data_IF_646911339851
#
_entry.id   IF_646911339851
#
_cell.length_a   1.000
_cell.length_b   1.000
_cell.length_c   1.000
_cell.angle_alpha   90.00
_cell.angle_beta   90.00
_cell.angle_gamma   90.00
#
_symmetry.space_group_name_H-M   'P 1'
#
loop_
_entity.id
_entity.type
_entity.pdbx_description
1 polymer ?
#
# COMPACT_ATOMS: atom_id res chain seq x y z
N UNK A 1 1.95 59.05 -14.65
CA UNK A 1 2.92 59.05 -15.99
C UNK A 1 4.31 59.12 -15.87
N UNK A 2 4.98 57.89 -16.13
CA UNK A 2 6.46 57.88 -16.40
C UNK A 2 6.38 56.55 -16.77
N UNK A 3 6.62 55.46 -17.97
CA UNK A 3 6.86 53.90 -17.87
C UNK A 3 8.51 53.98 -17.46
N UNK A 4 9.25 52.99 -16.94
CA UNK A 4 10.48 52.81 -17.24
C UNK A 4 10.63 51.12 -17.69
N UNK A 5 11.16 51.10 -19.40
CA UNK A 5 11.26 49.82 -19.85
C UNK A 5 12.74 49.89 -19.35
N UNK A 6 13.11 48.46 -18.51
CA UNK A 6 14.67 48.02 -18.73
C UNK A 6 14.31 46.52 -19.61
N UNK A 7 15.30 46.87 -20.65
CA UNK A 7 15.58 45.80 -21.80
C UNK A 7 16.84 44.98 -20.80
N UNK A 8 16.69 43.63 -20.68
CA UNK A 8 17.62 42.71 -20.06
C UNK A 8 18.49 42.20 -21.20
N UNK A 9 19.78 42.63 -21.83
CA UNK A 9 20.31 41.68 -22.82
C UNK A 9 20.83 40.40 -22.33
N UNK A 10 20.35 39.45 -22.85
CA UNK A 10 20.89 37.93 -23.09
C UNK A 10 22.13 37.94 -23.96
N UNK A 11 23.42 37.71 -23.34
CA UNK A 11 24.60 37.23 -23.87
C UNK A 11 24.75 36.16 -23.73
N UNK A 12 24.63 35.46 -25.07
CA UNK A 12 25.18 33.94 -25.58
C UNK A 12 26.78 33.59 -25.53
N UNK A 13 27.36 33.13 -24.19
CA UNK A 13 28.55 32.53 -24.12
C UNK A 13 28.79 31.11 -25.04
N UNK A 14 28.76 31.12 -25.81
CA UNK A 14 29.71 29.97 -26.86
C UNK A 14 30.81 29.41 -26.28
N UNK A 15 31.13 28.52 -25.34
CA UNK A 15 32.58 27.81 -25.30
C UNK A 15 32.35 26.32 -26.25
N UNK A 16 33.45 26.42 -26.39
CA UNK A 16 33.92 25.41 -27.82
C UNK A 16 34.66 24.80 -26.69
N UNK A 17 34.74 23.07 -26.67
CA UNK A 17 35.29 22.38 -26.32
C UNK A 17 36.32 21.43 -27.46
N UNK A 18 37.72 21.20 -27.46
CA UNK A 18 38.40 20.29 -28.12
C UNK A 18 37.70 18.89 -28.00
N UNK A 19 37.80 18.20 -29.43
CA UNK A 19 37.36 16.71 -29.57
C UNK A 19 38.74 15.96 -28.88
N UNK A 20 37.84 14.91 -28.31
CA UNK A 20 39.53 13.82 -27.98
C UNK A 20 38.25 12.71 -28.57
N UNK A 21 39.58 11.70 -29.04
CA UNK A 21 39.57 10.77 -30.24
C UNK A 21 38.33 9.97 -29.98
N UNK A 22 38.19 8.93 -31.27
CA UNK A 22 36.76 7.51 -30.95
C UNK A 22 37.79 6.57 -29.82
N UNK A 23 36.54 6.28 -28.81
CA UNK A 23 36.62 4.55 -28.83
C UNK A 23 34.92 3.75 -29.52
N UNK A 24 35.44 3.14 -30.52
CA UNK A 24 34.23 1.98 -31.15
C UNK A 24 33.61 1.50 -30.09
N UNK A 25 32.40 1.89 -29.63
CA UNK A 25 30.92 1.14 -28.75
C UNK A 25 31.00 -0.25 -29.90
N UNK A 26 31.08 -1.43 -29.45
CA UNK A 26 30.56 -3.12 -29.96
C UNK A 26 28.92 -2.54 -30.26
N UNK A 27 28.35 -2.81 -31.80
CA UNK A 27 27.15 -3.13 -32.10
C UNK A 27 26.51 -3.90 -31.31
N UNK A 28 25.76 -3.47 -30.67
CA UNK A 28 24.41 -3.81 -29.93
C UNK A 28 23.64 -4.73 -31.09
N UNK A 29 23.56 -6.20 -31.12
CA UNK A 29 22.45 -6.39 -31.77
C UNK A 29 21.29 -5.85 -31.18
N UNK A 30 20.44 -5.41 -32.09
CA UNK A 30 19.19 -5.24 -32.19
C UNK A 30 18.74 -6.66 -32.19
N UNK A 31 18.09 -7.50 -31.24
CA UNK A 31 17.06 -8.62 -30.82
C UNK A 31 15.75 -7.89 -31.03
N UNK A 32 14.99 -7.85 -32.43
CA UNK A 32 13.97 -7.49 -32.64
C UNK A 32 12.97 -8.34 -31.82
N UNK A 33 12.52 -8.27 -30.86
CA UNK A 33 11.63 -9.39 -29.88
C UNK A 33 10.62 -8.93 -30.86
N UNK A 34 9.97 -9.46 -31.66
CA UNK A 34 9.01 -9.81 -32.17
C UNK A 34 8.21 -9.59 -31.08
N UNK A 35 6.87 -8.53 -30.96
CA UNK A 35 6.01 -8.09 -30.25
C UNK A 35 4.91 -9.18 -31.22
N UNK A 36 4.98 -10.50 -30.60
CA UNK A 36 3.76 -11.61 -31.17
C UNK A 36 2.43 -10.30 -30.24
N UNK A 37 2.20 -10.21 -31.44
CA UNK A 37 0.61 -9.73 -31.36
C UNK A 37 -0.60 -10.85 -30.66
N UNK A 38 -0.17 -10.95 -29.48
CA UNK A 38 -1.20 -12.18 -28.71
C UNK A 38 -2.99 -11.48 -29.22
N UNK A 39 -3.28 -12.09 -30.57
CA UNK A 39 -4.54 -12.02 -31.22
C UNK A 39 -4.60 -13.46 -31.50
N UNK A 40 -4.38 -14.32 -30.38
CA UNK A 40 -5.41 -15.71 -30.63
C UNK A 40 -6.65 -14.97 -29.49
N UNK A 41 -8.09 -14.80 -29.51
CA UNK A 41 -8.99 -14.99 -28.97
C UNK A 41 -8.98 -16.81 -28.51
N UNK A 42 -8.15 -17.29 -27.79
CA UNK A 42 -8.49 -18.40 -27.20
C UNK A 42 -9.97 -18.09 -26.48
N UNK A 43 -10.95 -19.06 -27.25
CA UNK A 43 -12.50 -19.12 -26.83
C UNK A 43 -12.70 -19.65 -25.30
N UNK A 44 -12.58 -18.75 -24.31
CA UNK A 44 -12.98 -19.48 -23.26
C UNK A 44 -13.93 -20.63 -23.06
N UNK A 45 -13.60 -21.48 -22.64
CA UNK A 45 -15.20 -22.41 -22.69
C UNK A 45 -16.18 -21.64 -21.47
N UNK A 46 -15.43 -21.47 -20.16
CA UNK A 46 -16.49 -21.06 -19.56
C UNK A 46 -15.66 -19.35 -18.49
N UNK A 47 -16.54 -18.93 -18.07
CA UNK A 47 -15.92 -17.40 -17.20
C UNK A 47 -16.70 -17.28 -15.88
N UNK A 48 -16.03 -16.99 -14.65
CA UNK A 48 -16.79 -16.74 -13.76
C UNK A 48 -16.20 -15.43 -12.95
N UNK A 49 -16.71 -14.67 -12.56
CA UNK A 49 -16.66 -13.24 -12.78
C UNK A 49 -17.06 -13.11 -10.88
N UNK A 50 -16.51 -12.28 -10.21
CA UNK A 50 -16.56 -11.26 -8.99
C UNK A 50 -16.08 -9.89 -8.85
N UNK A 51 -16.90 -9.71 -7.44
CA UNK A 51 -16.46 -8.73 -6.99
C UNK A 51 -15.45 -8.53 -5.71
N UNK A 52 -14.55 -8.15 -5.15
CA UNK A 52 -13.62 -7.72 -4.37
C UNK A 52 -14.27 -7.66 -3.17
N UNK A 53 -15.13 -8.14 -1.85
CA UNK A 53 -15.43 -7.58 -1.12
C UNK A 53 -14.86 -6.76 0.08
N UNK A 54 -14.02 -7.69 0.72
CA UNK A 54 -12.84 -7.57 1.13
C UNK A 54 -11.35 -7.71 0.75
N UNK A 55 -10.52 -7.10 0.99
CA UNK A 55 -9.17 -7.21 1.10
C UNK A 55 -8.37 -6.48 2.13
N UNK A 56 -7.13 -7.19 2.17
CA UNK A 56 -6.11 -6.57 3.48
C UNK A 56 -4.86 -7.74 3.64
N UNK A 57 -3.65 -7.10 4.10
CA UNK A 57 -2.14 -7.18 3.85
C UNK A 57 -2.30 -8.93 4.72
N UNK A 58 -1.77 -9.85 4.34
CA UNK A 58 -1.70 -10.91 4.47
C UNK A 58 -0.95 -10.97 5.67
N UNK A 59 -1.92 -11.14 7.10
CA UNK A 59 -1.14 -10.75 8.41
C UNK A 59 -1.51 -11.93 9.09
N UNK A 60 -0.85 -13.10 9.25
CA UNK A 60 -1.40 -13.73 10.48
C UNK A 60 -1.34 -13.76 11.72
N UNK A 61 -2.57 -14.26 12.32
CA UNK A 61 -2.72 -13.88 13.96
C UNK A 61 -2.76 -14.55 14.65
N UNK A 62 -1.62 -14.79 15.28
CA UNK A 62 -1.31 -16.21 16.21
C UNK A 62 -2.21 -15.70 17.21
N UNK A 63 -2.89 -15.55 17.73
CA UNK A 63 -3.81 -15.24 19.17
C UNK A 63 -4.58 -15.61 18.90
N UNK A 64 -5.76 -15.40 19.85
CA UNK A 64 -7.00 -15.79 20.42
C UNK A 64 -7.80 -14.66 19.97
N UNK A 65 -9.19 -14.70 19.57
CA UNK A 65 -10.06 -13.64 19.11
C UNK A 65 -9.76 -12.43 20.68
N UNK A 66 -10.08 -11.35 20.65
CA UNK A 66 -10.12 -10.56 21.65
C UNK A 66 -8.70 -10.64 22.74
N UNK A 67 -7.45 -11.15 22.34
CA UNK A 67 -6.13 -11.38 22.86
C UNK A 67 -5.14 -10.69 21.78
N UNK A 68 -4.61 -9.24 22.09
CA UNK A 68 -3.54 -8.57 20.99
C UNK A 68 -2.43 -8.85 21.09
N UNK A 69 -1.93 -9.57 22.80
CA UNK A 69 -0.65 -9.52 22.95
C UNK A 69 -0.65 -10.58 24.28
N UNK A 70 0.44 -11.45 24.28
CA UNK A 70 1.32 -11.88 23.39
C UNK A 70 0.22 -13.12 22.14
N UNK A 71 0.80 -13.34 21.09
CA UNK A 71 0.68 -14.21 20.12
C UNK A 71 1.66 -15.24 19.59
N UNK A 72 1.41 -16.39 19.00
CA UNK A 72 2.72 -17.03 18.77
C UNK A 72 3.23 -16.74 17.28
N UNK A 73 2.62 -15.67 17.08
CA UNK A 73 3.72 -14.46 15.81
C UNK A 73 4.30 -13.51 16.34
N UNK A 74 3.59 -12.85 17.33
CA UNK A 74 4.35 -12.20 17.97
C UNK A 74 4.74 -12.54 19.77
N UNK A 75 5.65 -13.04 20.21
CA UNK A 75 5.92 -13.88 21.18
C UNK A 75 6.46 -13.17 22.28
N UNK A 76 6.96 -11.57 21.85
CA UNK A 76 8.00 -10.41 22.40
C UNK A 76 6.88 -9.56 22.48
N UNK A 77 5.37 -9.61 22.08
CA UNK A 77 4.39 -8.68 22.21
C UNK A 77 4.17 -7.54 21.32
N UNK A 78 3.37 -6.87 21.04
CA UNK A 78 3.55 -5.27 20.06
C UNK A 78 4.16 -4.21 20.39
N UNK A 79 4.51 -3.63 19.62
CA UNK A 79 4.81 -2.43 19.19
C UNK A 79 4.04 -1.30 20.60
N UNK A 80 4.64 -1.33 21.60
CA UNK A 80 3.91 -0.05 22.85
C UNK A 80 3.15 1.20 21.70
N UNK A 81 2.18 1.39 22.23
CA UNK A 81 1.00 2.31 22.25
C UNK A 81 2.34 3.61 22.60
N UNK A 82 2.32 4.44 21.58
CA UNK A 82 3.84 5.93 21.98
C UNK A 82 3.01 6.97 22.88
N UNK A 83 4.04 6.61 24.11
CA UNK A 83 3.46 7.77 25.31
C UNK A 83 3.85 8.99 24.22
N UNK A 84 2.97 10.00 24.14
CA UNK A 84 2.70 11.38 23.36
C UNK A 84 3.41 12.43 24.38
N UNK A 85 3.57 12.24 25.60
CA UNK A 85 4.31 13.27 26.68
C UNK A 85 5.61 13.32 26.37
N UNK A 86 6.14 12.16 25.66
CA UNK A 86 7.39 11.74 25.83
C UNK A 86 8.20 11.96 24.85
N UNK A 87 6.92 11.61 23.86
CA UNK A 87 7.50 12.35 22.32
C UNK A 87 7.84 13.60 21.67
N UNK A 88 6.77 14.56 22.95
CA UNK A 88 6.15 15.89 22.41
C UNK A 88 7.99 16.38 23.51
N UNK A 89 8.00 16.27 24.56
CA UNK A 89 9.61 16.45 25.38
C UNK A 89 10.59 16.03 24.63
N UNK A 90 10.91 14.92 24.02
CA UNK A 90 12.00 14.47 23.21
C UNK A 90 11.72 15.44 21.84
N UNK A 91 10.96 15.95 21.32
CA UNK A 91 10.55 17.27 20.35
C UNK A 91 10.90 18.24 20.63
N UNK A 92 10.88 18.97 22.26
CA UNK A 92 11.70 20.08 22.67
C UNK A 92 11.11 20.82 23.70
N UNK A 93 9.61 20.08 23.51
CA UNK A 93 8.40 20.59 24.59
C UNK A 93 8.94 20.39 26.09
N UNK A 94 7.83 21.40 26.96
CA UNK A 94 8.29 21.17 28.10
C UNK A 94 6.96 20.00 28.55
N UNK A 95 7.50 19.07 29.91
CA UNK A 95 6.40 18.28 30.18
C UNK A 95 4.75 18.81 30.21
N UNK A 96 4.70 20.34 31.00
CA UNK A 96 3.58 20.78 30.92
C UNK A 96 2.79 21.20 29.26
N UNK A 97 3.40 21.85 28.43
CA UNK A 97 3.51 22.12 27.34
C UNK A 97 2.72 20.79 26.30
N UNK A 98 3.34 19.47 26.39
CA UNK A 98 2.84 18.61 26.23
C UNK A 98 1.72 17.68 27.00
N UNK A 99 1.67 17.95 28.06
CA UNK A 99 0.08 17.77 28.81
C UNK A 99 -0.55 18.52 28.53
N UNK A 100 -0.44 20.27 28.12
CA UNK A 100 -1.52 20.99 27.84
C UNK A 100 -1.41 20.92 26.24
N UNK A 101 -1.01 20.41 24.94
CA UNK A 101 -1.13 20.18 23.65
C UNK A 101 -1.76 18.92 23.61
N UNK A 102 -2.14 17.66 24.77
CA UNK A 102 -2.58 16.33 24.87
C UNK A 102 -4.07 16.58 25.61
N UNK A 103 -4.41 17.65 25.92
CA UNK A 103 -5.51 18.14 26.74
C UNK A 103 -7.10 18.67 25.84
N UNK A 104 -7.91 17.86 26.11
CA UNK A 104 -9.08 17.72 25.43
C UNK A 104 -9.51 18.85 25.73
N UNK A 105 -9.10 19.86 26.62
CA UNK A 105 -9.84 21.27 27.17
C UNK A 105 -8.64 22.80 26.11
N UNK A 106 -7.78 22.49 25.48
CA UNK A 106 -7.37 22.89 24.74
C UNK A 106 -8.01 23.03 23.29
N UNK A 107 -8.22 24.28 23.15
CA UNK A 107 -8.65 24.55 21.57
C UNK A 107 -7.99 24.94 20.42
N UNK A 108 -6.56 24.78 20.39
CA UNK A 108 -5.62 24.52 18.98
C UNK A 108 -5.31 22.95 19.53
N UNK A 109 -6.11 22.50 20.08
CA UNK A 109 -5.80 20.70 20.10
C UNK A 109 -6.09 20.33 18.63
N UNK A 110 -5.22 19.47 17.83
CA UNK A 110 -5.44 18.49 16.85
C UNK A 110 -4.61 17.96 16.63
N UNK A 111 -4.58 16.47 16.34
CA UNK A 111 -3.76 15.55 16.03
C UNK A 111 -2.65 15.54 14.98
N UNK A 112 -3.03 16.48 14.03
CA UNK A 112 -2.15 17.09 13.11
C UNK A 112 -1.15 17.94 13.55
N UNK A 113 -0.94 18.40 14.46
CA UNK A 113 -0.78 19.66 15.37
C UNK A 113 0.49 18.94 16.21
N UNK A 114 0.05 18.33 16.44
CA UNK A 114 1.29 16.99 17.38
C UNK A 114 1.84 16.16 16.66
N UNK A 115 1.35 15.89 15.21
CA UNK A 115 2.17 15.10 14.34
C UNK A 115 3.38 16.04 13.48
N UNK A 116 2.97 17.21 13.17
CA UNK A 116 3.76 17.80 12.64
C UNK A 116 4.86 18.14 13.85
N UNK A 117 4.96 18.59 14.97
CA UNK A 117 5.95 18.70 16.06
C UNK A 117 6.58 17.54 16.37
N UNK A 118 6.37 16.48 16.26
CA UNK A 118 6.89 15.15 16.43
C UNK A 118 7.71 15.05 15.29
N UNK A 119 7.36 15.59 13.94
CA UNK A 119 8.08 15.30 12.81
C UNK A 119 9.70 15.54 12.53
N UNK A 120 9.51 17.02 13.41
CA UNK A 120 10.54 17.94 13.47
C UNK A 120 11.82 17.18 14.71
N UNK A 121 11.96 16.06 14.46
CA UNK A 121 12.71 15.37 15.69
C UNK A 121 14.31 15.16 15.20
N UNK A 122 14.25 15.22 13.80
CA UNK A 122 15.79 14.90 13.25
C UNK A 122 16.82 15.85 13.31
N UNK A 123 18.33 15.49 13.45
CA UNK A 123 19.19 16.25 13.49
C UNK A 123 18.71 17.24 13.03
N UNK A 124 19.55 18.67 13.42
CA UNK A 124 18.85 20.17 12.97
C UNK A 124 17.71 19.75 12.75
N UNK A 125 16.80 19.70 13.19
CA UNK A 125 15.02 19.98 13.38
C UNK A 125 15.09 19.30 12.18
N UNK A 126 15.50 18.46 11.56
CA UNK A 126 14.81 17.79 10.08
C UNK A 126 13.69 16.78 10.09
N UNK A 127 12.68 16.99 9.47
CA UNK A 127 11.36 16.51 8.89
C UNK A 127 11.72 14.63 9.34
N UNK A 128 11.77 14.23 9.99
CA UNK A 128 11.76 12.79 10.36
C UNK A 128 10.97 11.59 9.48
N UNK A 129 9.83 12.02 9.23
CA UNK A 129 9.45 11.72 8.25
C UNK A 129 9.65 11.61 6.58
N UNK A 130 9.93 12.64 6.41
CA UNK A 130 10.46 12.85 4.93
C UNK A 130 11.39 12.61 4.89
N UNK A 131 12.71 12.55 5.78
CA UNK A 131 14.03 12.24 5.93
C UNK A 131 13.99 11.20 7.31
N UNK A 132 13.89 10.29 6.97
CA UNK A 132 13.67 8.77 7.99
C UNK A 132 15.12 8.78 8.50
N UNK A 133 16.14 8.86 7.75
CA UNK A 133 17.73 9.22 8.25
C UNK A 133 18.21 9.77 8.73
N UNK A 134 17.66 10.59 9.25
CA UNK A 134 17.97 12.20 9.71
C UNK A 134 17.88 11.70 11.82
N UNK A 135 17.20 10.84 11.97
CA UNK A 135 17.23 9.62 13.20
C UNK A 135 17.62 8.54 13.22
N UNK A 136 18.20 8.36 14.45
CA UNK A 136 18.66 6.84 14.77
C UNK A 136 16.98 5.88 14.45
N UNK A 137 17.44 4.54 13.95
CA UNK A 137 16.36 3.54 13.87
C UNK A 137 16.10 3.65 15.65
N UNK A 138 14.21 3.93 15.69
CA UNK A 138 13.84 3.79 16.88
C UNK A 138 13.33 2.17 17.28
N UNK A 139 13.81 1.37 16.33
CA UNK A 139 13.24 -0.14 16.61
C UNK A 139 11.52 -0.45 16.24
N UNK A 140 11.52 -1.08 15.81
CA UNK A 140 10.08 -1.64 15.33
C UNK A 140 10.22 -3.33 15.76
N UNK A 141 9.01 -3.80 16.97
CA UNK A 141 9.31 -5.25 17.01
C UNK A 141 8.48 -5.75 15.58
N UNK A 142 9.48 -6.22 14.96
CA UNK A 142 8.66 -7.85 14.02
C UNK A 142 8.18 -9.11 14.68
N UNK A 143 7.96 -9.56 13.47
CA UNK A 143 7.46 -10.94 14.23
C UNK A 143 8.32 -11.60 14.00
N UNK A 144 8.60 -12.34 15.41
CA UNK A 144 9.88 -13.76 15.30
C UNK A 144 8.90 -15.09 15.16
N UNK A 145 7.85 -15.56 15.19
CA UNK A 145 6.55 -16.43 14.88
C UNK A 145 7.20 -17.18 13.42
N UNK A 146 7.26 -18.38 13.21
CA UNK A 146 7.70 -19.04 12.21
C UNK A 146 6.54 -19.10 10.96
N UNK A 147 5.31 -18.84 11.06
CA UNK A 147 3.67 -19.23 11.07
C UNK A 147 3.48 -17.54 9.72
N UNK A 148 3.10 -17.94 8.63
CA UNK A 148 2.63 -16.92 8.00
C UNK A 148 1.71 -17.24 6.57
N UNK A 149 0.40 -16.52 6.60
CA UNK A 149 -0.26 -16.24 5.49
C UNK A 149 0.61 -15.87 4.22
N UNK A 150 0.39 -15.98 3.33
CA UNK A 150 0.95 -15.77 1.50
C UNK A 150 1.08 -16.61 0.50
N UNK A 151 2.42 -16.66 -0.07
CA UNK A 151 2.81 -17.54 -0.96
C UNK A 151 3.84 -17.83 -0.95
N UNK A 152 4.03 -19.01 -1.85
CA UNK A 152 6.10 -19.09 -2.15
C UNK A 152 5.98 -18.48 -3.09
N UNK A 153 7.00 -17.08 -3.48
CA UNK A 153 6.88 -16.38 -4.41
C UNK A 153 8.39 -16.99 -5.64
N UNK A 154 9.44 -17.58 -4.78
CA UNK A 154 10.98 -18.08 -5.44
C UNK A 154 11.02 -19.45 -5.22
N UNK A 155 9.37 -20.55 -5.32
CA UNK A 155 9.74 -21.86 -4.88
C UNK A 155 10.69 -22.22 -4.26
N UNK A 156 11.11 -21.90 -2.97
CA UNK A 156 12.29 -22.40 -2.21
C UNK A 156 11.26 -22.73 -0.69
N UNK A 157 11.10 -23.85 -1.09
CA UNK A 157 10.37 -24.43 0.62
C UNK A 157 11.34 -24.48 1.66
N UNK A 158 12.59 -24.02 1.48
CA UNK A 158 13.81 -23.83 2.87
C UNK A 158 14.14 -22.70 3.38
N UNK A 159 13.50 -21.56 2.78
CA UNK A 159 13.39 -20.38 3.01
C UNK A 159 11.51 -20.15 3.92
N UNK A 160 11.60 -18.53 4.13
CA UNK A 160 10.28 -18.07 4.80
C UNK A 160 9.50 -18.75 5.99
N UNK A 161 8.39 -19.03 5.80
CA UNK A 161 7.71 -19.41 7.04
C UNK A 161 6.67 -20.57 6.43
N UNK A 162 6.16 -21.12 7.24
CA UNK A 162 5.11 -21.92 6.91
C UNK A 162 4.05 -21.37 7.50
N UNK A 163 2.91 -21.72 6.37
CA UNK A 163 1.74 -21.32 6.60
C UNK A 163 1.18 -22.36 7.51
N UNK A 164 -0.14 -21.21 7.95
CA UNK A 164 -1.34 -22.01 8.93
C UNK A 164 -1.76 -23.89 8.82
N UNK A 165 -1.48 -23.83 7.20
CA UNK A 165 -2.16 -25.35 6.22
C UNK A 165 -0.96 -26.24 6.27
N UNK A 166 0.31 -25.82 6.85
CA UNK A 166 1.26 -26.53 6.47
C UNK A 166 2.49 -26.61 5.45
N UNK A 167 2.05 -25.55 4.67
CA UNK A 167 2.70 -25.83 3.35
C UNK A 167 3.88 -24.60 3.73
N UNK A 168 5.10 -24.74 3.08
CA UNK A 168 6.69 -24.59 3.28
C UNK A 168 7.23 -23.40 2.40
N UNK A 169 8.14 -22.36 2.54
CA UNK A 169 8.60 -21.50 1.67
C UNK A 169 7.67 -20.55 2.01
N UNK A 170 6.66 -19.44 2.82
CA UNK A 170 6.03 -18.68 2.16
C UNK A 170 6.77 -17.39 2.37
N UNK A 171 6.45 -16.66 1.17
CA UNK A 171 7.41 -14.99 1.35
C UNK A 171 6.35 -14.19 2.08
N UNK A 172 6.59 -13.47 3.01
CA UNK A 172 5.91 -12.75 3.48
C UNK A 172 6.89 -11.60 4.53
N UNK A 173 8.18 -11.07 4.11
CA UNK A 173 8.60 -10.21 4.76
C UNK A 173 8.08 -8.85 5.31
N UNK A 174 7.03 -8.25 4.23
CA UNK A 174 6.24 -7.25 4.86
C UNK A 174 5.90 -7.61 6.02
N UNK A 175 4.94 -8.76 5.99
CA UNK A 175 4.11 -9.56 7.58
C UNK A 175 5.48 -8.88 8.69
N UNK A 176 6.87 -9.88 7.78
CA UNK A 176 7.56 -10.04 8.85
C UNK A 176 8.34 -8.62 9.88
N UNK A 177 7.97 -7.60 8.73
CA UNK A 177 8.22 -6.49 8.93
C UNK A 177 7.40 -5.55 10.13
N UNK A 178 5.71 -5.59 9.69
CA UNK A 178 4.91 -4.98 9.99
C UNK A 178 4.04 -5.68 11.29
N UNK A 179 3.86 -7.38 10.91
CA UNK A 179 3.21 -8.03 11.43
C UNK A 179 2.39 -7.87 12.87
N UNK A 180 3.71 -7.41 14.21
CA UNK A 180 3.84 -6.83 15.39
C UNK A 180 3.05 -5.62 15.61
N UNK A 181 2.93 -4.94 14.53
CA UNK A 181 2.70 -3.38 14.40
C UNK A 181 1.14 -3.53 15.00
N UNK A 182 0.95 -2.72 16.13
CA UNK A 182 -0.72 -2.11 16.86
C UNK A 182 -1.55 -2.14 15.47
N UNK A 183 -1.74 -1.37 14.92
CA UNK A 183 -2.24 -1.52 13.70
C UNK A 183 -2.67 -2.45 12.60
N UNK A 184 -1.85 -3.71 12.46
CA UNK A 184 -2.06 -4.67 11.93
C UNK A 184 -2.37 -6.18 12.97
N UNK A 185 -2.38 -5.51 14.20
CA UNK A 185 -2.91 -7.16 14.95
C UNK A 185 -4.30 -7.20 15.31
N UNK A 186 -4.65 -8.28 15.05
CA UNK A 186 -5.83 -8.30 14.90
C UNK A 186 -6.45 -9.30 14.20
N UNK A 187 -7.29 -10.46 14.46
CA UNK A 187 -8.14 -11.28 13.34
C UNK A 187 -8.43 -10.74 12.57
N UNK A 188 -8.59 -11.50 11.06
CA UNK A 188 -9.04 -11.22 10.05
C UNK A 188 -10.68 -10.63 9.88
N UNK A 189 -10.40 -9.56 9.12
CA UNK A 189 -11.16 -8.31 9.29
C UNK A 189 -11.49 -7.91 10.15
N UNK A 190 -10.79 -7.99 11.29
CA UNK A 190 -10.56 -6.88 12.67
C UNK A 190 -9.73 -6.03 13.29
N UNK A 191 -8.70 -6.14 12.24
CA UNK A 191 -7.50 -4.73 12.42
C UNK A 191 -7.73 -3.44 12.68
N UNK A 192 -7.76 -2.80 13.10
CA UNK A 192 -7.80 -1.17 12.19
C UNK A 192 -6.99 -0.61 11.46
N UNK A 193 -6.17 -1.66 10.68
CA UNK A 193 -5.48 -2.06 9.28
C UNK A 193 -6.29 -2.06 8.44
N UNK A 194 -6.80 -3.47 8.48
CA UNK A 194 -7.69 -4.39 7.83
C UNK A 194 -9.06 -3.74 7.24
N UNK A 195 -9.65 -2.98 8.57
CA UNK A 195 -10.69 -1.67 8.23
C UNK A 195 -10.48 -0.66 7.60
N UNK A 196 -9.08 -0.16 7.29
CA UNK A 196 -8.68 0.83 6.59
C UNK A 196 -8.49 0.70 5.26
N UNK A 197 -7.92 -0.54 5.28
CA UNK A 197 -7.61 -1.41 3.52
C UNK A 197 -9.42 -1.28 2.92
N UNK A 198 -10.24 -1.29 3.85
CA UNK A 198 -11.53 -1.75 2.79
C UNK A 198 -12.82 -0.34 2.73
N UNK A 199 -12.30 0.78 4.06
CA UNK A 199 -13.17 1.69 4.02
C UNK A 199 -13.66 2.41 2.75
N UNK A 200 -12.26 2.99 1.95
CA UNK A 200 -12.38 3.50 0.50
C UNK A 200 -13.06 2.52 -0.45
N UNK A 201 -12.45 1.44 -0.55
CA UNK A 201 -13.52 0.86 -1.51
C UNK A 201 -15.12 0.39 -1.31
N UNK A 202 -15.16 -0.07 0.24
CA UNK A 202 -16.47 -0.40 0.47
C UNK A 202 -17.36 0.63 0.34
N UNK A 203 -17.06 1.90 0.93
CA UNK A 203 -17.82 3.46 0.42
C UNK A 203 -17.76 4.16 -0.92
N UNK A 204 -17.47 3.16 -1.85
CA UNK A 204 -17.44 3.26 -3.51
C UNK A 204 -17.00 4.39 -4.20
N UNK A 205 -15.53 4.76 -3.20
CA UNK A 205 -14.51 5.16 -4.35
C UNK A 205 -14.05 4.78 -5.59
N UNK A 206 -13.73 3.49 -5.47
CA UNK A 206 -13.72 2.67 -6.54
C UNK A 206 -14.40 0.95 -6.20
N UNK A 207 -14.01 0.01 -7.44
CA UNK A 207 -14.37 -1.36 -6.98
C UNK A 207 -13.25 -2.31 -7.64
N UNK A 208 -12.85 -3.58 -6.96
CA UNK A 208 -12.37 -4.35 -7.95
C UNK A 208 -12.80 -5.54 -8.24
N UNK A 209 -12.86 -5.71 -9.85
CA UNK A 209 -13.69 -6.59 -9.94
C UNK A 209 -12.61 -7.96 -10.26
N UNK A 210 -12.89 -9.27 -10.55
CA UNK A 210 -11.98 -10.65 -11.06
C UNK A 210 -12.59 -11.63 -11.76
N UNK A 211 -11.77 -11.78 -12.77
CA UNK A 211 -12.44 -12.23 -14.24
C UNK A 211 -11.61 -13.21 -14.18
N UNK A 212 -11.98 -14.47 -13.89
CA UNK A 212 -11.69 -16.12 -14.45
C UNK A 212 -12.01 -16.88 -15.38
N UNK A 213 -11.42 -17.08 -16.22
CA UNK A 213 -11.85 -17.72 -17.69
C UNK A 213 -10.52 -19.11 -17.95
N UNK A 214 -11.53 -20.08 -18.69
CA UNK A 214 -10.89 -21.25 -18.83
C UNK A 214 -11.51 -21.51 -20.01
N UNK A 215 -9.96 -22.91 -20.65
CA UNK A 215 -10.25 -23.18 -21.47
C UNK A 215 -10.72 -25.06 -21.59
N UNK A 216 -11.11 -25.68 -20.57
CA UNK A 216 -11.63 -26.65 -20.12
C UNK A 216 -12.63 -26.79 -20.02
N UNK A 217 -12.87 -28.23 -19.94
CA UNK A 217 -14.58 -28.59 -19.97
C UNK A 217 -14.55 -27.89 -18.38
N UNK A 218 -13.94 -28.33 -17.63
CA UNK A 218 -13.95 -28.73 -16.11
C UNK A 218 -13.73 -27.60 -15.36
N UNK A 219 -14.37 -26.55 -14.61
CA UNK A 219 -13.80 -25.10 -13.81
C UNK A 219 -13.06 -25.86 -12.97
N UNK A 220 -12.88 -26.75 -12.55
CA UNK A 220 -12.36 -27.23 -11.32
C UNK A 220 -11.28 -27.79 -11.06
N UNK A 221 -11.07 -28.44 -12.88
CA UNK A 221 -9.57 -28.68 -13.13
C UNK A 221 -9.39 -28.76 -14.46
N UNK A 222 -8.39 -27.34 -14.83
CA UNK A 222 -8.41 -26.69 -15.83
C UNK A 222 -6.80 -26.36 -16.05
N UNK A 223 -6.06 -26.50 -16.84
CA UNK A 223 -4.66 -26.57 -16.84
C UNK A 223 -4.58 -24.87 -17.83
N UNK A 224 -5.43 -24.72 -18.67
CA UNK A 224 -5.69 -23.26 -18.78
C UNK A 224 -6.57 -22.03 -18.47
N UNK A 225 -5.91 -21.77 -17.47
CA UNK A 225 -6.87 -20.79 -16.65
C UNK A 225 -6.56 -19.22 -17.13
N UNK A 226 -6.90 -18.37 -16.80
CA UNK A 226 -6.54 -16.69 -17.01
C UNK A 226 -7.24 -16.21 -15.86
N UNK A 227 -6.76 -15.53 -15.17
CA UNK A 227 -7.13 -14.35 -14.05
C UNK A 227 -6.88 -13.04 -14.45
N UNK A 228 -7.94 -12.37 -14.17
CA UNK A 228 -7.75 -10.65 -14.82
C UNK A 228 -8.45 -9.74 -13.35
N UNK A 229 -7.60 -8.99 -12.95
CA UNK A 229 -8.30 -8.25 -11.88
C UNK A 229 -8.39 -6.66 -12.85
N UNK A 230 -9.10 -6.18 -12.58
CA UNK A 230 -9.85 -4.84 -13.30
C UNK A 230 -9.92 -3.92 -11.82
N UNK A 231 -10.60 -2.79 -12.64
CA UNK A 231 -11.09 -2.02 -11.71
C UNK A 231 -12.65 -1.75 -12.07
N UNK A 232 -13.28 -1.54 -11.57
CA UNK A 232 -14.50 -0.86 -11.84
C UNK A 232 -14.56 0.71 -11.21
N UNK A 233 -15.75 1.82 -11.80
CA UNK A 233 -16.03 2.74 -11.23
C UNK A 233 -17.86 2.41 -10.40
N UNK A 234 -18.06 1.57 -10.72
CA UNK A 234 -19.57 1.13 -10.08
C UNK A 234 -19.01 0.98 -8.27
N UNK A 235 -19.87 1.49 -7.97
CA UNK A 235 -20.28 1.59 -6.38
C UNK A 235 -20.49 0.28 -5.53
N UNK A 236 -20.25 -0.65 -4.56
CA UNK A 236 -20.56 -1.45 -4.54
C UNK A 236 -21.73 -1.30 -3.40
N UNK A 237 -23.27 -2.08 -3.91
CA UNK A 237 -24.16 -1.98 -3.17
C UNK A 237 -24.20 -2.98 -2.15
N UNK A 238 -24.81 -2.42 -0.99
CA UNK A 238 -24.71 -3.12 0.73
C UNK A 238 -25.96 -3.34 0.81
N UNK A 239 -26.76 -4.29 1.62
CA UNK A 239 -27.92 -4.46 2.29
C UNK A 239 -28.03 -3.67 3.37
N UNK A 240 -28.69 -3.98 4.28
CA UNK A 240 -29.31 -3.07 5.85
C UNK A 240 -28.28 -3.60 6.65
N UNK A 241 -27.42 -4.50 6.63
CA UNK A 241 -26.19 -4.82 7.89
C UNK A 241 -25.07 -4.30 7.50
N UNK A 242 -24.96 -4.18 6.18
CA UNK A 242 -23.97 -3.26 5.60
C UNK A 242 -22.97 -4.62 4.71
N UNK A 243 -23.18 -5.76 4.06
CA UNK A 243 -22.96 -6.78 3.54
C UNK A 243 -23.07 -6.42 2.40
N UNK A 244 -22.12 -6.69 1.15
CA UNK A 244 -21.82 -6.71 0.18
C UNK A 244 -22.70 -7.40 -0.66
N UNK A 245 -23.73 -6.83 -2.02
CA UNK A 245 -24.75 -7.75 -2.72
C UNK A 245 -24.01 -8.48 -3.70
N UNK A 246 -24.58 -9.77 -3.87
CA UNK A 246 -23.97 -10.88 -4.36
C UNK A 246 -24.85 -10.52 -5.80
N UNK A 247 -24.17 -11.19 -6.95
CA UNK A 247 -24.75 -11.31 -8.19
C UNK A 247 -25.16 -9.74 -8.37
N UNK A 248 -24.59 -8.97 -8.38
CA UNK A 248 -24.64 -7.12 -8.87
C UNK A 248 -23.66 -7.23 -9.81
N UNK A 249 -24.06 -6.13 -10.70
CA UNK A 249 -23.43 -6.06 -12.12
C UNK A 249 -22.62 -4.89 -12.22
N UNK A 250 -21.36 -4.79 -12.34
CA UNK A 250 -20.17 -4.11 -12.31
C UNK A 250 -19.29 -3.63 -13.73
N UNK A 251 -19.27 -2.77 -14.42
CA UNK A 251 -18.74 -2.32 -15.30
C UNK A 251 -17.43 -2.02 -15.12
N UNK A 252 -16.26 -3.29 -16.21
CA UNK A 252 -14.80 -2.52 -16.02
C UNK A 252 -14.66 -1.49 -16.46
N UNK A 253 -13.74 -0.59 -15.42
CA UNK A 253 -12.92 0.63 -15.40
C UNK A 253 -12.26 0.79 -16.46
N UNK A 254 -11.31 1.41 -17.80
CA UNK A 254 -10.56 1.25 -18.18
C UNK A 254 -9.13 1.78 -17.63
N UNK A 255 -8.17 1.25 -16.95
CA UNK A 255 -7.06 1.94 -16.50
C UNK A 255 -5.55 2.09 -17.61
N UNK A 256 -4.88 3.12 -17.54
CA UNK A 256 -4.18 3.05 -18.21
C UNK A 256 -2.81 1.99 -17.39
N UNK A 257 -2.79 1.95 -15.80
CA UNK A 257 -1.81 1.09 -14.81
C UNK A 257 -2.63 0.03 -14.05
N UNK A 258 -4.01 0.40 -13.86
CA UNK A 258 -4.07 -0.67 -12.85
C UNK A 258 -5.40 -1.79 -13.54
N UNK A 259 -4.19 -2.77 -13.79
CA UNK A 259 -4.81 -4.35 -14.41
C UNK A 259 -3.88 -4.88 -14.54
N UNK A 260 -4.06 -6.03 -13.87
CA UNK A 260 -3.76 -7.55 -13.52
C UNK A 260 -3.66 -8.65 -14.36
N UNK A 261 -2.87 -9.27 -14.94
CA UNK A 261 -3.39 -10.32 -15.76
C UNK A 261 -2.41 -11.71 -15.66
N UNK A 262 -2.77 -12.97 -14.85
CA UNK A 262 -2.25 -13.65 -14.69
C UNK A 262 -2.32 -15.36 -15.45
N UNK A 263 -1.30 -15.47 -15.63
CA UNK A 263 -1.85 -17.49 -16.23
C UNK A 263 -1.62 -18.27 -15.16
N UNK A 264 -2.79 -18.87 -14.70
CA UNK A 264 -3.30 -19.74 -13.54
C UNK A 264 -3.76 -21.32 -13.96
N UNK A 265 -4.37 -22.54 -13.20
CA UNK A 265 -4.74 -23.11 -13.61
C UNK A 265 -5.51 -23.60 -12.29
N UNK A 266 -6.44 -24.43 -12.84
CA UNK A 266 -7.40 -24.80 -11.26
C UNK A 266 -6.99 -26.46 -11.05
N UNK A 267 -7.49 -27.02 -9.76
CA UNK A 267 -6.74 -28.17 -9.60
C UNK A 267 -8.25 -28.08 -8.14
N UNK A 268 -8.61 -28.91 -8.42
CA UNK A 268 -9.91 -28.80 -6.90
C UNK A 268 -10.75 -27.64 -6.81
N UNK A 269 -10.79 -27.12 -7.39
CA UNK A 269 -11.45 -25.60 -7.38
C UNK A 269 -10.20 -25.10 -6.79
N UNK A 270 -8.87 -25.10 -6.77
CA UNK A 270 -8.51 -23.82 -6.54
C UNK A 270 -7.19 -23.50 -7.24
N UNK A 271 -7.09 -22.01 -7.74
CA UNK A 271 -6.74 -20.96 -8.90
C UNK A 271 -5.90 -20.94 -8.60
N UNK A 272 -4.61 -21.39 -9.22
CA UNK A 272 -2.99 -21.21 -8.55
C UNK A 272 -2.33 -20.98 -10.17
N UNK A 273 -1.43 -19.57 -9.59
CA UNK A 273 -0.16 -19.53 -10.72
C UNK A 273 0.60 -20.28 -11.68
N UNK A 274 -0.20 -20.47 -13.18
CA UNK A 274 1.24 -21.35 -13.79
C UNK A 274 2.19 -20.74 -13.93
N UNK A 275 2.60 -19.33 -13.95
CA UNK A 275 3.85 -18.42 -14.06
C UNK A 275 3.25 -17.36 -13.60
N UNK A 276 4.34 -16.28 -12.37
CA UNK A 276 4.75 -15.03 -12.42
C UNK A 276 4.27 -14.39 -13.65
N UNK A 277 3.52 -12.98 -12.90
CA UNK A 277 3.66 -11.99 -14.17
C UNK A 277 3.47 -10.56 -13.05
N UNK A 278 3.91 -9.61 -13.89
CA UNK A 278 4.15 -8.26 -13.03
C UNK A 278 2.87 -7.80 -13.45
N UNK A 279 2.03 -6.93 -12.60
CA UNK A 279 0.41 -6.61 -12.28
C UNK A 279 0.77 -5.17 -12.01
N UNK A 280 -0.16 -3.93 -12.00
CA UNK A 280 -0.26 -2.95 -10.67
C UNK A 280 -2.23 -3.33 -10.57
N UNK A 281 -2.06 -3.32 -9.26
CA UNK A 281 -2.99 -2.94 -8.73
C UNK A 281 -3.75 -1.88 -8.19
N UNK A 282 -4.65 -1.44 -7.56
CA UNK A 282 -5.06 -0.49 -7.05
C UNK A 282 -4.87 -0.36 -5.27
N UNK A 283 -4.18 -0.05 -4.93
CA UNK A 283 -4.10 0.04 -3.35
C UNK A 283 -5.64 0.77 -2.35
N UNK A 284 -5.80 -0.12 -1.79
CA UNK A 284 -6.60 0.24 -1.12
C UNK A 284 -6.99 0.87 0.30
N UNK A 285 -5.58 1.05 0.76
CA UNK A 285 -5.80 1.41 2.07
C UNK A 285 -5.20 2.94 1.57
N UNK A 286 -4.08 3.29 1.10
CA UNK A 286 -3.76 5.15 0.77
C UNK A 286 -4.06 5.27 -0.90
N UNK A 287 -4.71 4.64 -1.32
CA UNK A 287 -5.30 4.85 -2.54
C UNK A 287 -4.19 5.37 -3.72
N UNK A 288 -2.89 4.73 -3.45
CA UNK A 288 -2.07 4.63 -4.62
C UNK A 288 -1.98 2.82 -4.69
N UNK A 289 -0.95 3.41 -5.80
CA UNK A 289 -0.03 2.14 -7.10
C UNK A 289 -0.53 1.26 -6.13
N UNK A 290 -0.64 -0.26 -6.52
CA UNK A 290 -0.32 -1.56 -5.85
C UNK A 290 0.60 -2.29 -6.67
N UNK A 291 1.91 -2.48 -6.90
CA UNK A 291 2.53 -2.63 -8.07
C UNK A 291 3.11 -3.83 -7.65
N UNK A 292 3.13 -5.15 -7.98
CA UNK A 292 3.66 -6.33 -7.36
C UNK A 292 4.56 -7.02 -8.85
N UNK A 293 5.78 -7.30 -8.70
CA UNK A 293 6.69 -7.87 -9.20
C UNK A 293 6.42 -9.00 -9.43
N UNK A 294 6.29 -9.86 -9.89
CA UNK A 294 6.17 -12.11 -9.92
C UNK A 294 4.92 -12.42 -9.18
N UNK A 295 3.93 -11.75 -9.87
CA UNK A 295 2.87 -11.34 -8.82
C UNK A 295 2.20 -13.11 -9.24
N UNK A 296 1.71 -13.54 -8.19
CA UNK A 296 0.77 -15.12 -8.27
C UNK A 296 -0.26 -15.20 -7.45
N UNK A 297 -1.19 -15.88 -7.90
CA UNK A 297 -2.90 -16.21 -7.19
C UNK A 297 -2.45 -17.61 -6.62
N UNK A 298 -3.20 -17.55 -5.74
CA UNK A 298 -3.57 -18.80 -5.06
C UNK A 298 -5.14 -18.90 -4.83
N UNK A 299 -6.28 -19.25 -4.93
CA UNK A 299 -7.69 -18.49 -4.63
C UNK A 299 -8.12 -19.67 -4.73
N UNK A 300 -9.45 -19.96 -3.76
CA UNK A 300 -10.42 -21.13 -3.28
C UNK A 300 -11.33 -21.05 -4.15
N UNK A 301 -12.21 -21.74 -4.53
CA UNK A 301 -13.38 -21.34 -5.22
C UNK A 301 -14.58 -21.91 -4.03
N UNK A 302 -15.52 -21.71 -3.35
CA UNK A 302 -16.06 -21.97 -2.40
C UNK A 302 -17.42 -22.81 -2.73
N UNK A 303 -18.09 -23.75 -2.36
CA UNK A 303 -19.43 -24.24 -2.63
C UNK A 303 -20.75 -22.88 -2.60
N UNK A 304 -20.39 -21.89 -2.25
CA UNK A 304 -21.31 -20.95 -2.35
C UNK A 304 -21.35 -20.20 -3.73
N UNK A 305 -20.21 -20.40 -4.30
CA UNK A 305 -19.95 -19.79 -5.09
C UNK A 305 -18.97 -18.35 -5.16
N UNK A 306 -18.46 -17.84 -3.82
CA UNK A 306 -17.19 -17.01 -3.45
C UNK A 306 -15.87 -17.61 -3.38
N UNK A 307 -15.03 -16.54 -4.17
CA UNK A 307 -13.66 -17.06 -3.65
C UNK A 307 -13.02 -16.42 -2.56
N UNK A 308 -11.85 -17.30 -2.03
CA UNK A 308 -10.83 -16.73 -0.90
C UNK A 308 -9.39 -17.18 -1.43
N UNK A 309 -8.91 -16.13 -0.88
CA UNK A 309 -7.14 -16.49 -0.70
C UNK A 309 -6.24 -15.33 -0.83
N UNK A 310 -5.29 -15.39 -1.85
CA UNK A 310 -4.05 -14.94 -1.76
C UNK A 310 -3.61 -14.00 -3.36
N UNK A 311 -3.43 -12.86 -3.02
CA UNK A 311 -2.40 -12.34 -4.58
C UNK A 311 -1.24 -12.26 -3.94
N UNK A 312 -0.05 -12.51 -4.09
CA UNK A 312 1.12 -11.43 -3.52
C UNK A 312 2.35 -11.70 -4.71
N UNK A 313 2.87 -11.17 -4.33
CA UNK A 313 4.70 -10.54 -5.32
C UNK A 313 5.95 -9.83 -4.53
N UNK A 314 5.88 -9.29 -5.43
CA UNK A 314 7.54 -8.47 -4.88
C UNK A 314 6.80 -6.95 -5.19
N UNK A 315 7.02 -6.41 -3.90
CA UNK A 315 6.46 -4.82 -4.01
C UNK A 315 7.46 -3.95 -3.54
N UNK A 316 7.72 -2.66 -4.33
CA UNK A 316 8.68 -1.32 -3.87
C UNK A 316 8.45 -1.02 -2.64
N UNK A 317 9.01 -1.26 -1.03
CA UNK A 317 8.70 -0.92 -0.05
C UNK A 317 9.10 0.77 0.29
N UNK A 318 9.89 1.31 -0.38
CA UNK A 318 9.73 2.84 -0.08
C UNK A 318 9.08 3.65 -0.89
N UNK A 319 7.91 3.49 -2.00
CA UNK A 319 6.42 4.23 -2.11
C UNK A 319 5.61 3.80 -1.41
N UNK A 320 5.55 2.64 -0.65
CA UNK A 320 4.81 2.23 0.70
C UNK A 320 5.20 3.13 1.57
N UNK A 321 6.43 3.20 2.02
CA UNK A 321 6.66 4.26 3.32
C UNK A 321 6.12 5.76 2.90
N UNK A 322 6.67 5.73 1.39
CA UNK A 322 5.96 7.13 1.29
C UNK A 322 4.31 7.65 1.39
N UNK A 323 4.12 6.53 0.96
CA UNK A 323 1.91 6.66 1.22
C UNK A 323 1.97 6.98 2.56
N UNK A 324 2.76 6.44 3.31
CA UNK A 324 1.94 6.82 4.83
C UNK A 324 2.59 8.18 5.16
N UNK A 325 3.96 8.16 4.82
CA UNK A 325 3.88 9.92 4.87
C UNK A 325 2.62 11.06 4.86
N UNK A 326 2.55 10.96 3.43
CA UNK A 326 1.27 11.66 2.89
C UNK A 326 0.40 11.04 2.98
N UNK A 327 -0.18 9.74 3.79
CA UNK A 327 -1.21 9.88 4.00
C UNK A 327 -1.95 10.58 5.46
N UNK A 328 -3.09 11.11 5.26
CA UNK A 328 -3.81 12.23 6.09
C UNK A 328 -5.49 11.63 6.54
N UNK A 329 -5.00 12.11 7.82
CA UNK A 329 -6.51 12.27 8.19
C UNK A 329 -7.39 11.06 9.25
N UNK A 330 -6.82 9.99 9.55
CA UNK A 330 -7.38 9.75 10.38
C UNK A 330 -6.77 9.39 11.71
N UNK A 331 -7.17 8.95 12.94
CA UNK A 331 -7.11 8.89 14.45
C UNK A 331 -5.87 7.42 14.30
N UNK A 332 -6.18 6.71 13.35
CA UNK A 332 -5.32 5.57 13.39
C UNK A 332 -3.94 5.98 12.56
N UNK A 333 -3.92 7.20 11.17
CA UNK A 333 -2.55 7.54 10.82
C UNK A 333 -1.80 8.47 12.27
N UNK A 334 -2.82 8.73 12.96
CA UNK A 334 -1.88 9.86 14.43
C UNK A 334 -0.65 8.86 15.21
N UNK A 335 -1.59 7.49 15.02
CA UNK A 335 -0.45 6.26 15.95
C UNK A 335 0.34 5.77 15.20
N UNK A 336 0.27 5.41 13.86
CA UNK A 336 0.47 5.15 12.84
C UNK A 336 2.05 6.01 12.75
N UNK A 337 1.84 8.00 13.33
CA UNK A 337 3.14 8.82 12.18
C UNK A 337 4.35 8.48 13.33
N UNK A 338 4.09 8.23 14.70
CA UNK A 338 4.83 8.16 15.50
C UNK A 338 5.90 7.11 15.60
N UNK A 339 5.65 5.90 15.17
CA UNK A 339 6.58 4.79 15.22
C UNK A 339 7.26 4.44 13.13
N UNK A 340 6.62 5.79 12.50
CA UNK A 340 7.39 6.10 10.99
C UNK A 340 8.47 5.76 10.73
N UNK A 341 9.20 6.53 11.41
CA UNK A 341 10.71 6.12 11.60
C UNK A 341 11.34 4.81 11.26
N UNK A 342 10.85 4.52 12.47
CA UNK A 342 10.98 2.79 13.03
C UNK A 342 10.15 1.78 11.95
N UNK A 343 9.54 2.31 10.75
CA UNK A 343 8.98 1.51 10.13
C UNK A 343 9.48 1.55 8.73
N UNK A 344 9.74 2.90 8.39
CA UNK A 344 11.25 2.90 7.15
C UNK A 344 12.35 2.24 7.60
N UNK A 345 13.01 1.82 8.51
CA UNK A 345 13.98 1.14 8.89
C UNK A 345 13.46 -0.26 8.83
N UNK A 346 12.12 -0.61 8.81
CA UNK A 346 11.74 -2.27 9.35
C UNK A 346 11.51 -2.94 8.25
N UNK A 347 11.40 -2.05 6.75
CA UNK A 347 10.82 -2.08 5.80
C UNK A 347 12.18 -2.44 4.98
N UNK A 348 12.38 -1.55 5.23
CA UNK A 348 14.50 -1.60 4.42
C UNK A 348 15.41 -2.78 4.41
N UNK A 349 15.59 -3.05 6.15
CA UNK A 349 15.75 -4.37 6.64
C UNK A 349 15.35 -5.37 6.64
N UNK A 350 13.96 -5.69 6.18
CA UNK A 350 13.26 -6.94 5.85
C UNK A 350 12.60 -6.73 4.06
N UNK A 351 13.29 -6.27 3.08
CA UNK A 351 13.72 -6.09 1.96
C UNK A 351 14.33 -6.99 1.09
N UNK A 352 13.95 -8.13 0.35
CA UNK A 352 14.28 -9.25 0.22
C UNK A 352 14.33 -10.13 -1.45
N UNK A 353 14.26 -8.77 -2.25
CA UNK A 353 14.21 -8.93 -3.65
C UNK A 353 14.62 -7.97 -4.20
N UNK A 354 15.69 -8.09 -5.24
CA UNK A 354 15.98 -7.32 -6.12
C UNK A 354 15.53 -7.95 -7.99
N UNK A 355 15.22 -6.04 -8.52
CA UNK A 355 14.50 -6.40 -9.90
C UNK A 355 15.68 -6.31 -10.50
N UNK A 356 17.13 -6.14 -10.31
CA UNK A 356 18.04 -6.28 -11.13
C UNK A 356 18.76 -7.75 -11.10
N UNK A 357 18.09 -8.93 -10.06
CA UNK A 357 18.71 -10.00 -9.89
C UNK A 357 19.65 -10.09 -8.59
N UNK A 358 20.42 -11.72 -8.85
CA UNK A 358 21.25 -11.69 -7.37
C UNK A 358 22.50 -10.45 -7.66
N UNK A 359 22.48 -10.35 -5.82
CA UNK A 359 23.34 -9.35 -5.70
C UNK A 359 22.95 -7.74 -5.87
N UNK A 360 22.09 -7.77 -6.64
CA UNK A 360 21.73 -6.06 -6.67
C UNK A 360 20.75 -5.27 -5.40
N UNK A 361 20.79 -4.57 -5.45
CA UNK A 361 20.02 -3.64 -4.37
C UNK A 361 18.91 -4.30 -3.90
N UNK A 362 18.41 -4.83 -2.49
CA UNK A 362 16.68 -5.09 -2.25
C UNK A 362 15.87 -4.09 -2.13
N UNK A 363 14.98 -3.69 -3.37
CA UNK A 363 14.32 -2.50 -3.17
C UNK A 363 13.00 -2.83 -2.85
N UNK A 364 12.51 -4.27 -3.08
CA UNK A 364 11.07 -5.02 -2.95
C UNK A 364 11.39 -5.42 -1.47
N UNK A 365 9.89 -5.98 -1.41
CA UNK A 365 9.69 -6.75 0.48
C UNK A 365 8.78 -7.69 -0.48
N UNK A 366 8.42 -8.52 0.19
CA UNK A 366 7.55 -9.73 -0.51
C UNK A 366 6.58 -9.55 0.38
N UNK A 367 5.56 -9.61 -0.36
CA UNK A 367 3.82 -8.96 0.14
C UNK A 367 2.79 -10.00 -0.23
N UNK A 368 1.68 -10.30 0.28
CA UNK A 368 1.00 -10.61 -0.05
C UNK A 368 -0.57 -9.94 0.18
N UNK A 369 -1.58 -9.70 -0.40
CA UNK A 369 -2.97 -9.59 -0.48
C UNK A 369 -3.76 -10.94 -0.02
N UNK A 370 -4.19 -10.78 1.09
CA UNK A 370 -5.88 -11.42 1.50
C UNK A 370 -7.30 -11.03 0.29
N UNK A 371 -7.93 -12.41 0.01
CA UNK A 371 -8.94 -11.39 -0.48
C UNK A 371 -10.23 -12.48 -0.61
N UNK A 372 -11.14 -12.07 -0.32
CA UNK A 372 -12.38 -12.33 -0.35
C UNK A 372 -13.44 -11.75 -1.44
N UNK A 373 -13.93 -12.29 -2.37
CA UNK A 373 -15.25 -11.54 -3.25
C UNK A 373 -15.87 -12.75 -3.70
N UNK A 374 -16.96 -12.45 -4.11
CA UNK A 374 -18.19 -12.79 -3.94
C UNK A 374 -18.81 -13.05 -5.77
N UNK A 375 -19.57 -13.68 -5.92
CA UNK A 375 -20.50 -14.22 -7.36
C UNK A 375 -20.52 -12.11 -8.10
N UNK A 376 -20.32 -11.82 -9.26
CA UNK A 376 -20.96 -11.06 -9.66
C UNK A 376 -21.11 -10.57 -11.20
N UNK A 377 -21.54 -10.05 -11.75
CA UNK A 377 -21.66 -10.05 -12.79
C UNK A 377 -20.90 -8.56 -13.52
N UNK A 378 -19.77 -9.28 -14.32
CA UNK A 378 -18.44 -8.22 -14.78
C UNK A 378 -18.84 -7.84 -16.16
N UNK A 379 -18.98 -6.55 -16.70
CA UNK A 379 -19.32 -6.28 -17.85
C UNK A 379 -18.33 -5.69 -18.67
N UNK A 380 -18.10 -5.62 -19.64
CA UNK A 380 -17.12 -4.86 -20.88
C UNK A 380 -17.43 -3.68 -20.57
N UNK A 381 -16.10 -2.69 -20.78
CA UNK A 381 -16.32 -1.09 -20.97
C UNK A 381 -17.44 -0.71 -21.65
N UNK A 382 -17.73 -1.23 -22.93
CA UNK A 382 -17.97 -0.19 -24.30
C UNK A 382 -19.48 -0.36 -24.33
N UNK A 383 -20.14 -1.84 -24.01
CA UNK A 383 -21.11 -2.54 -24.51
C UNK A 383 -22.42 -3.16 -23.77
N UNK A 384 -22.37 -3.30 -22.05
CA UNK A 384 -22.78 -3.65 -21.27
C UNK A 384 -23.22 -5.19 -21.37
N UNK A 385 -22.30 -6.01 -22.15
CA UNK A 385 -21.89 -7.48 -22.55
C UNK A 385 -21.22 -7.93 -21.53
N UNK A 386 -21.45 -9.09 -21.21
CA UNK A 386 -21.20 -9.64 -19.96
C UNK A 386 -19.37 -10.09 -20.46
N UNK A 387 -18.17 -10.10 -19.39
CA UNK A 387 -16.70 -10.60 -20.13
C UNK A 387 -16.89 -11.79 -20.27
N UNK A 388 -16.56 -12.44 -21.85
CA UNK A 388 -16.36 -14.02 -21.99
C UNK A 388 -15.14 -14.50 -21.85
N UNK A 389 -14.02 -13.02 -21.52
CA UNK A 389 -12.76 -13.80 -21.74
C UNK A 389 -11.95 -12.45 -21.07
N UNK A 390 -10.25 -13.04 -20.04
CA UNK A 390 -9.91 -12.23 -19.80
C UNK A 390 -8.82 -11.53 -20.96
N UNK A 391 -8.92 -10.09 -21.28
CA UNK A 391 -8.31 -9.67 -21.99
C UNK A 391 -8.01 -8.45 -21.40
N UNK A 392 -6.67 -7.08 -21.95
CA UNK A 392 -6.13 -6.01 -21.68
C UNK A 392 -7.43 -4.74 -22.02
N UNK A 393 -7.81 -4.17 -20.88
CA UNK A 393 -8.12 -2.94 -21.69
C UNK A 393 -7.69 -1.46 -20.70
N UNK A 394 -6.56 -1.48 -21.65
CA UNK A 394 -5.33 -0.58 -20.75
C UNK A 394 -5.33 0.43 -22.47
N UNK A 395 -5.43 -0.28 -23.58
CA UNK A 395 -5.23 0.14 -25.21
C UNK A 395 -6.50 1.62 -25.01
N UNK A 396 -7.50 1.46 -24.56
CA UNK A 396 -8.46 1.91 -24.52
C UNK A 396 -9.02 2.88 -23.29
N UNK A 397 -8.07 3.27 -22.31
CA UNK A 397 -8.39 4.10 -20.92
C UNK A 397 -8.03 5.26 -21.16
N UNK A 398 -8.79 6.10 -21.06
CA UNK A 398 -8.75 7.74 -21.04
C UNK A 398 -7.09 8.21 -20.73
N UNK A 399 -6.98 9.11 -21.44
CA UNK A 399 -5.57 9.55 -20.68
C UNK A 399 -5.81 10.12 -19.27
N UNK A 400 -5.56 9.47 -18.46
CA UNK A 400 -5.28 10.27 -17.22
C UNK A 400 -4.54 11.25 -17.16
N UNK A 401 -4.65 12.56 -16.68
CA UNK A 401 -4.00 13.35 -16.17
C UNK A 401 -3.78 13.18 -14.86
N UNK A 402 -2.37 12.55 -14.87
CA UNK A 402 -2.00 12.33 -12.92
C UNK A 402 -2.85 13.58 -12.07
N UNK A 403 -4.18 12.95 -11.20
CA UNK A 403 -4.22 14.31 -10.46
C UNK A 403 -3.51 13.70 -9.57
N UNK A 404 -2.49 14.90 -8.35
CA UNK A 404 -1.95 14.42 -7.10
C UNK A 404 -3.01 14.00 -6.60
N UNK A 405 -3.09 12.44 -6.14
CA UNK A 405 -4.32 11.82 -5.47
C UNK A 405 -4.34 12.52 -3.88
N UNK A 406 -3.84 13.26 -3.54
CA UNK A 406 -3.52 14.10 -2.26
C UNK A 406 -3.47 15.10 -2.78
N UNK A 407 -3.56 16.20 -2.70
CA UNK A 407 -3.24 18.29 -2.80
C UNK A 407 -2.50 17.98 -1.48
N UNK A 408 -1.27 18.73 -1.38
CA UNK A 408 -0.25 18.87 -0.42
C UNK A 408 -1.75 19.92 0.55
N UNK A 409 -2.43 19.02 1.46
CA UNK A 409 -2.72 19.67 2.51
C UNK A 409 -2.37 20.85 3.18
N UNK A 410 -2.83 21.86 3.07
CA UNK A 410 -2.21 22.92 4.19
C UNK A 410 -3.38 22.75 5.62
N UNK A 411 -2.90 22.17 6.35
CA UNK A 411 -3.67 21.65 7.90
C UNK A 411 -3.17 22.95 8.84
N UNK A 412 -3.84 23.61 9.34
CA UNK A 412 -3.33 25.03 10.17
C UNK A 412 -2.85 25.28 9.33
N UNK A 413 -2.70 25.92 8.83
CA UNK A 413 -1.74 27.00 7.91
C UNK A 413 -0.24 25.94 7.55
N UNK A 414 0.02 25.14 8.04
CA UNK A 414 0.95 24.39 8.25
C UNK A 414 1.47 23.27 6.77
N UNK A 415 2.56 23.84 5.77
CA UNK A 415 2.51 23.30 4.70
C UNK A 415 3.74 22.25 5.34
N UNK A 416 3.18 20.65 4.91
CA UNK A 416 4.05 19.74 4.95
C UNK A 416 4.69 20.04 3.42
N UNK A 417 5.73 20.41 3.22
CA UNK A 417 6.54 20.29 2.02
C UNK A 417 8.03 19.87 2.41
N UNK A 418 8.21 18.62 2.03
CA UNK A 418 9.21 18.15 2.02
C UNK A 418 10.60 18.74 1.87
N UNK A 419 10.41 19.92 0.52
CA UNK A 419 11.53 21.11 1.10
C UNK A 419 11.31 22.20 1.80
N UNK A 420 10.73 22.14 2.53
CA UNK A 420 10.72 23.32 3.53
C UNK A 420 11.54 23.16 4.63
N UNK A 421 12.71 24.29 3.98
CA UNK A 421 13.22 23.91 5.45
C UNK A 421 12.72 24.46 6.74
N UNK A 422 12.89 23.58 7.84
CA UNK A 422 12.32 23.81 9.27
C UNK A 422 12.83 25.33 9.65
N UNK A 423 11.87 25.94 10.16
CA UNK A 423 12.02 27.25 10.53
C UNK A 423 12.02 26.85 12.57
N UNK A 424 13.22 27.72 13.04
CA UNK A 424 13.20 27.61 14.26
C UNK A 424 12.35 26.86 15.56
N UNK A 425 12.47 26.43 16.42
CA UNK A 425 11.75 25.71 17.70
C UNK A 425 10.43 25.30 17.76
N UNK A 426 9.86 24.68 18.76
CA UNK A 426 8.29 24.67 18.82
C UNK A 426 8.06 26.12 19.29
N UNK A 427 6.73 26.12 18.57
CA UNK A 427 6.49 27.23 18.45
C UNK A 427 5.44 27.18 19.96
N UNK A 428 5.62 28.49 20.93
CA UNK A 428 5.26 28.97 21.98
C UNK A 428 3.99 28.44 22.29
N UNK A 429 3.41 27.35 23.51
CA UNK A 429 2.48 26.88 23.12
C UNK A 429 1.81 27.87 24.34
N UNK A 430 0.82 28.17 23.90
CA UNK A 430 0.09 29.19 25.27
C UNK A 430 -0.93 28.18 26.30
N UNK A 431 0.19 28.09 27.14
CA UNK A 431 -1.08 27.55 28.41
C UNK A 431 -2.00 28.39 29.17
N UNK A 432 -2.77 27.61 29.41
CA UNK A 432 -3.92 28.09 30.12
C UNK A 432 -3.83 29.10 31.31
N UNK A 433 -4.51 30.32 31.52
CA UNK A 433 -3.98 31.11 32.97
C UNK A 433 -3.72 30.32 33.98
N UNK A 434 -2.74 30.43 34.71
CA UNK A 434 -2.42 29.53 35.63
C UNK A 434 -3.63 29.73 36.97
N UNK A 435 -4.51 29.03 37.51
CA UNK A 435 -5.41 28.81 38.59
C UNK A 435 -5.21 29.41 40.06
N UNK A 436 -3.87 30.09 40.09
CA UNK A 436 -3.30 30.96 41.23
C UNK A 436 -3.61 32.61 41.61
N UNK A 437 -4.04 32.75 40.41
CA UNK A 437 -4.54 34.47 40.11
C UNK A 437 -6.12 34.69 40.95
N UNK A 438 -6.99 33.67 40.98
CA UNK A 438 -8.55 33.30 41.64
C UNK A 438 -8.66 33.61 42.97
N UNK A 439 -7.67 33.48 43.83
CA UNK A 439 -7.47 33.45 45.36
C UNK A 439 -7.13 35.18 46.38
N UNK A 440 -7.67 36.00 45.43
CA UNK A 440 -7.49 37.63 46.51
C UNK A 440 -8.25 38.38 45.79
N UNK A 441 -9.59 38.10 46.28
CA UNK A 441 -10.61 39.16 46.23
C UNK A 441 -12.02 38.78 47.14
N UNK A 442 -11.92 38.59 48.19
CA UNK A 442 -12.51 38.75 48.92
C UNK A 442 -12.48 39.54 50.00
#
# INVERSE_FOLDING_TARGET
>A
MKRFLVAIAVAAITLAFPGSAGAQQPALSSNSSSTSSLSAQSSAKWTKTYVVEWNEPAMYYGAKAGVIDPGTDCPQGTNPSPDWIQVLVAAGYTEEEAKWLRNPANPTRSPVHGQNQMAFRGKDRANVYVNPTSTPDPGLVGVSGTIAEGLNLDDDEKNGFTSPTGEKGIDNNFYKALGCWKTYRGPHRLSSGALNFNDAMRDGMWTTVIVVAGEGADPMNDDHVTVGFYMSNDKMVKDGLGNVARDYTFRIAPHAKHEGILPARTVNGRIISRAPADIVLRDPSYIQDLELLRAQVNLEMKPDGSITGYVGGYRPWEPVYKGWVNARGTVIEVLTWVQLPAVYYALRRNADYSPTGPGGEKTHISFALRIDALPAFVMTPDSGKEVASVQSYKAIAPKETPKPFYPIQVVDGIVIDPKAKVQAGPKAVILPPSASSTKQRQ
#
